data_IF_109043599975
#
_entry.id   IF_109043599975
#
_cell.length_a   1.000
_cell.length_b   1.000
_cell.length_c   1.000
_cell.angle_alpha   90.00
_cell.angle_beta   90.00
_cell.angle_gamma   90.00
#
_symmetry.space_group_name_H-M   'P 1'
#
loop_
_entity.id
_entity.type
_entity.pdbx_description
1 polymer ?
#
# COMPACT_ATOMS: atom_id res chain seq x y z
N UNK A 1 20.88 7.04 -12.37
CA UNK A 1 22.23 7.04 -12.65
C UNK A 1 22.27 5.19 -13.33
N UNK A 2 23.06 4.39 -13.83
CA UNK A 2 23.63 2.86 -14.99
C UNK A 2 23.70 2.43 -13.67
N UNK A 3 24.70 2.97 -13.09
CA UNK A 3 25.73 1.89 -12.18
C UNK A 3 24.56 1.38 -10.99
N UNK A 4 23.68 2.26 -10.50
CA UNK A 4 22.58 2.55 -9.48
C UNK A 4 21.51 1.48 -9.91
N UNK A 5 21.42 1.08 -11.33
CA UNK A 5 20.31 0.14 -11.84
C UNK A 5 20.59 -1.00 -11.90
N UNK A 6 22.07 -1.20 -12.40
CA UNK A 6 22.81 -2.05 -12.57
C UNK A 6 22.93 -3.17 -11.38
N UNK A 7 23.24 -2.47 -10.46
CA UNK A 7 23.15 -3.11 -9.02
C UNK A 7 22.11 -3.70 -8.65
N UNK A 8 21.13 -2.61 -8.78
CA UNK A 8 19.55 -3.04 -8.31
C UNK A 8 19.35 -4.31 -9.22
N UNK A 9 19.55 -4.29 -10.53
CA UNK A 9 18.53 -5.47 -11.01
C UNK A 9 20.03 -6.70 -10.74
N UNK A 10 21.34 -6.33 -10.25
CA UNK A 10 21.93 -8.01 -9.60
C UNK A 10 21.23 -7.99 -8.91
N UNK A 11 20.99 -7.21 -7.52
CA UNK A 11 20.17 -7.91 -6.12
C UNK A 11 18.41 -8.64 -6.61
N UNK A 12 18.06 -7.93 -7.48
CA UNK A 12 16.96 -8.58 -7.89
C UNK A 12 17.37 -10.01 -8.63
N UNK A 13 18.44 -10.46 -9.05
CA UNK A 13 18.84 -11.45 -10.18
C UNK A 13 19.25 -12.81 -9.15
N UNK A 14 19.72 -12.26 -7.88
CA UNK A 14 20.23 -13.42 -6.68
C UNK A 14 18.62 -13.86 -5.94
N UNK A 15 17.90 -12.82 -5.53
CA UNK A 15 16.86 -12.80 -5.45
C UNK A 15 15.63 -13.95 -6.20
N UNK A 16 16.03 -13.91 -6.99
CA UNK A 16 15.34 -14.58 -8.08
C UNK A 16 15.92 -15.61 -8.34
N UNK A 17 17.48 -16.25 -8.12
CA UNK A 17 18.12 -17.27 -8.21
C UNK A 17 17.88 -18.18 -6.94
N UNK A 18 17.99 -17.74 -5.31
CA UNK A 18 17.46 -18.03 -4.65
C UNK A 18 16.29 -18.68 -3.85
N UNK A 19 15.12 -17.69 -4.65
CA UNK A 19 13.81 -18.55 -4.79
C UNK A 19 12.99 -19.25 -6.04
N UNK A 20 14.14 -19.36 -6.91
CA UNK A 20 13.37 -20.22 -8.21
C UNK A 20 12.62 -21.18 -7.89
N UNK A 21 12.73 -22.24 -6.63
CA UNK A 21 11.97 -23.36 -6.97
C UNK A 21 10.48 -23.04 -6.20
N UNK A 22 10.30 -21.74 -5.68
CA UNK A 22 9.27 -21.11 -4.52
C UNK A 22 8.08 -20.59 -5.91
N UNK A 23 6.63 -21.43 -6.09
CA UNK A 23 5.89 -20.54 -7.01
C UNK A 23 5.51 -19.17 -6.83
N UNK A 24 5.40 -18.96 -7.82
CA UNK A 24 4.53 -17.62 -7.92
C UNK A 24 3.33 -17.38 -7.18
N UNK A 25 2.47 -18.30 -6.65
CA UNK A 25 1.21 -18.14 -5.55
C UNK A 25 1.80 -17.79 -3.90
N UNK A 26 3.01 -18.52 -4.18
CA UNK A 26 3.36 -17.83 -2.57
C UNK A 26 4.60 -17.26 -2.41
N UNK A 27 4.99 -16.56 -3.28
CA UNK A 27 6.06 -15.97 -3.20
C UNK A 27 5.81 -14.80 -4.76
N UNK A 28 6.09 -13.61 -4.19
CA UNK A 28 5.93 -12.18 -4.84
C UNK A 28 7.03 -11.72 -4.85
N UNK A 29 7.47 -10.61 -5.43
CA UNK A 29 8.64 -9.34 -5.63
C UNK A 29 7.99 -8.50 -5.84
N UNK A 30 8.11 -7.42 -4.38
CA UNK A 30 7.44 -5.96 -4.95
C UNK A 30 9.10 -5.13 -4.83
N UNK A 31 9.46 -3.99 -5.95
CA UNK A 31 10.66 -3.91 -6.53
C UNK A 31 10.96 -2.54 -5.50
N UNK A 32 10.02 -1.77 -5.64
CA UNK A 32 10.75 -0.35 -4.64
C UNK A 32 9.40 0.39 -4.09
N UNK A 33 9.66 -0.27 -2.62
CA UNK A 33 8.21 0.36 -1.79
C UNK A 33 8.26 1.94 -2.14
N UNK A 34 7.23 2.53 -1.89
CA UNK A 34 6.84 4.22 -1.98
C UNK A 34 7.84 4.87 -2.99
N UNK A 35 7.94 4.93 -4.40
CA UNK A 35 8.80 5.60 -4.78
C UNK A 35 7.88 6.88 -4.80
N UNK A 36 9.12 7.99 -4.96
CA UNK A 36 8.54 9.28 -4.52
C UNK A 36 7.39 9.89 -5.63
N UNK A 37 6.88 11.40 -5.54
CA UNK A 37 6.78 12.34 -6.66
C UNK A 37 7.35 12.43 -7.70
N UNK A 38 6.69 12.29 -8.82
CA UNK A 38 7.54 12.84 -9.93
C UNK A 38 8.32 14.60 -9.74
N UNK A 39 9.32 14.79 -9.81
CA UNK A 39 10.04 16.05 -9.96
C UNK A 39 11.66 15.59 -10.51
N UNK A 40 12.17 16.73 -9.84
CA UNK A 40 13.78 16.81 -9.98
C UNK A 40 14.63 16.04 -9.69
N UNK A 41 14.40 14.61 -9.12
CA UNK A 41 15.26 13.60 -8.81
C UNK A 41 15.22 12.54 -9.30
N UNK A 42 13.16 12.04 -10.14
CA UNK A 42 13.34 10.92 -10.74
C UNK A 42 11.85 11.32 -11.67
N UNK A 43 11.84 11.22 -12.91
CA UNK A 43 10.70 11.34 -13.87
C UNK A 43 9.69 10.02 -13.69
N UNK A 44 8.70 9.76 -14.63
CA UNK A 44 8.07 8.88 -14.34
C UNK A 44 8.71 7.88 -15.44
N UNK A 45 9.30 8.39 -16.75
CA UNK A 45 10.17 7.55 -17.42
C UNK A 45 11.22 6.79 -17.01
N UNK A 46 11.70 7.64 -15.95
CA UNK A 46 13.08 7.01 -14.86
C UNK A 46 12.73 5.87 -14.35
N UNK A 47 11.12 5.91 -13.44
CA UNK A 47 10.64 4.70 -12.54
C UNK A 47 10.33 3.71 -14.06
N UNK A 48 9.68 3.94 -14.93
CA UNK A 48 9.54 2.70 -15.76
C UNK A 48 10.75 2.06 -16.31
N UNK A 49 11.64 2.82 -16.66
CA UNK A 49 12.97 2.51 -16.86
C UNK A 49 13.62 1.43 -15.83
N UNK A 50 13.80 1.78 -14.47
CA UNK A 50 13.44 1.30 -13.74
C UNK A 50 12.89 -0.43 -13.37
N UNK A 51 11.74 -0.42 -13.80
CA UNK A 51 11.15 -1.67 -13.29
C UNK A 51 11.13 -2.46 -14.59
N UNK A 52 10.61 -1.61 -15.94
CA UNK A 52 11.21 -2.67 -17.23
C UNK A 52 12.34 -3.36 -17.02
N UNK A 53 13.63 -2.52 -16.84
CA UNK A 53 14.83 -3.30 -16.68
C UNK A 53 15.02 -4.36 -15.66
N UNK A 54 14.56 -3.98 -14.57
CA UNK A 54 14.76 -5.21 -13.51
C UNK A 54 13.50 -6.58 -12.95
N UNK A 55 12.50 -6.45 -14.03
CA UNK A 55 11.33 -7.25 -14.27
C UNK A 55 12.14 -8.10 -15.74
N UNK A 56 13.06 -7.67 -16.92
CA UNK A 56 12.98 -8.18 -17.36
C UNK A 56 14.45 -9.10 -16.98
N UNK A 57 15.31 -8.57 -16.26
CA UNK A 57 16.64 -9.03 -15.08
C UNK A 57 15.81 -10.58 -14.30
N UNK A 58 14.61 -9.86 -13.62
CA UNK A 58 13.89 -11.25 -12.71
C UNK A 58 13.73 -12.47 -13.80
N UNK A 59 13.05 -11.78 -14.71
CA UNK A 59 12.30 -13.34 -15.66
C UNK A 59 13.50 -14.10 -16.59
N UNK A 60 14.67 -13.44 -16.87
CA UNK A 60 16.29 -14.26 -17.31
C UNK A 60 16.14 -15.61 -16.12
N UNK A 61 15.65 -15.68 -15.51
CA UNK A 61 15.67 -16.39 -14.19
C UNK A 61 14.41 -17.32 -13.40
N UNK A 62 13.79 -16.45 -13.25
CA UNK A 62 11.87 -16.66 -12.74
C UNK A 62 11.24 -16.39 -13.58
N UNK A 63 10.97 -16.83 -15.32
CA UNK A 63 10.14 -16.08 -15.91
C UNK A 63 8.22 -15.68 -15.74
N UNK A 64 8.27 -17.13 -14.54
CA UNK A 64 6.86 -16.62 -14.02
C UNK A 64 6.33 -16.45 -12.72
N UNK A 65 7.97 -15.67 -12.32
CA UNK A 65 7.74 -14.61 -10.69
C UNK A 65 6.53 -13.54 -11.27
N UNK A 66 5.75 -13.41 -10.16
CA UNK A 66 4.85 -12.17 -9.86
C UNK A 66 6.23 -11.09 -9.45
N UNK A 67 5.75 -9.76 -10.07
CA UNK A 67 6.58 -9.15 -9.64
C UNK A 67 5.07 -7.41 -9.48
N UNK A 68 5.76 -6.97 -8.75
CA UNK A 68 4.82 -5.80 -8.11
C UNK A 68 5.52 -4.94 -8.34
N UNK A 69 4.95 -3.76 -8.24
CA UNK A 69 5.39 -2.66 -8.76
C UNK A 69 4.20 -1.41 -7.87
N UNK A 70 5.17 -0.41 -6.66
CA UNK A 70 4.09 0.37 -6.52
C UNK A 70 3.91 1.50 -7.69
N UNK A 71 3.04 2.14 -7.03
CA UNK A 71 2.64 3.29 -7.83
C UNK A 71 3.55 4.67 -7.51
N UNK A 72 3.29 5.67 -7.75
CA UNK A 72 3.98 6.59 -7.99
C UNK A 72 3.74 7.55 -6.79
N UNK A 73 4.09 9.12 -6.16
CA UNK A 73 3.39 9.56 -5.40
C UNK A 73 3.55 8.79 -4.52
N UNK A 74 4.11 7.71 -3.71
CA UNK A 74 4.08 6.63 -2.38
C UNK A 74 2.98 6.12 -2.27
N UNK A 75 2.67 5.58 -3.82
CA UNK A 75 1.78 4.52 -4.14
C UNK A 75 0.29 5.26 -4.09
N UNK A 76 0.17 6.39 -4.74
CA UNK A 76 -1.00 7.02 -4.95
C UNK A 76 -1.35 7.26 -6.21
N UNK A 77 -0.47 7.05 -7.41
CA UNK A 77 -0.59 7.36 -8.76
C UNK A 77 -0.12 5.80 -9.51
N UNK A 78 -1.07 5.87 -10.40
CA UNK A 78 -1.22 4.20 -10.81
C UNK A 78 0.00 4.26 -11.94
N UNK A 79 0.50 3.03 -12.42
CA UNK A 79 1.50 3.45 -13.68
C UNK A 79 0.76 2.57 -14.84
N UNK A 80 -0.23 3.43 -15.53
CA UNK A 80 -0.78 2.28 -16.89
C UNK A 80 0.30 2.32 -17.71
N UNK A 81 1.03 2.92 -17.87
CA UNK A 81 2.42 2.65 -19.15
C UNK A 81 3.21 0.76 -18.79
N UNK A 82 2.66 0.27 -17.77
CA UNK A 82 3.41 -0.74 -17.04
C UNK A 82 2.59 -1.84 -17.71
N UNK A 83 1.76 -1.75 -17.94
CA UNK A 83 0.08 -2.58 -18.43
C UNK A 83 0.72 -4.04 -18.58
N UNK A 84 1.20 -3.69 -19.90
CA UNK A 84 2.23 -4.45 -20.95
C UNK A 84 2.78 -5.73 -20.57
N UNK A 85 3.84 -5.29 -19.24
CA UNK A 85 4.80 -6.40 -18.66
C UNK A 85 3.88 -7.59 -17.68
N UNK A 86 2.64 -7.65 -17.85
CA UNK A 86 2.46 -8.31 -16.84
C UNK A 86 2.95 -8.87 -15.31
N UNK A 87 2.53 -6.96 -14.56
CA UNK A 87 3.27 -7.26 -13.26
C UNK A 87 1.75 -6.96 -12.33
N UNK A 88 2.08 -6.91 -11.74
CA UNK A 88 1.12 -6.30 -10.42
C UNK A 88 1.19 -4.93 -10.30
N UNK A 89 0.24 -4.16 -9.85
CA UNK A 89 0.70 -3.20 -9.09
C UNK A 89 0.04 -2.65 -8.14
N UNK A 90 0.95 -2.26 -6.79
CA UNK A 90 0.15 -1.72 -5.29
C UNK A 90 -0.05 -0.19 -5.25
N UNK A 91 -1.12 -0.02 -4.61
CA UNK A 91 -1.58 1.23 -4.17
C UNK A 91 -1.25 1.51 -2.35
N UNK A 92 -1.75 3.17 -2.19
CA UNK A 92 -1.43 3.07 -0.26
C UNK A 92 -3.18 2.87 0.08
N UNK A 93 -3.35 3.17 1.22
CA UNK A 93 -4.78 3.57 1.92
C UNK A 93 -4.44 3.99 2.84
N UNK A 94 -3.62 5.84 2.82
CA UNK A 94 -3.34 6.18 3.88
C UNK A 94 -4.36 7.74 3.68
N UNK A 95 -4.71 8.25 2.35
CA UNK A 95 -5.68 9.27 2.27
C UNK A 95 -7.10 9.36 2.86
N UNK A 96 -7.44 10.26 3.45
CA UNK A 96 -6.33 11.46 3.59
C UNK A 96 -5.72 11.40 4.89
N UNK A 97 -4.35 12.03 4.42
CA UNK A 97 -3.17 12.30 5.73
C UNK A 97 -3.68 12.97 6.44
N UNK A 98 -4.37 13.44 7.00
CA UNK A 98 -4.61 14.22 8.37
C UNK A 98 -5.70 13.30 8.98
N UNK A 99 -6.46 12.14 8.63
CA UNK A 99 -6.99 11.06 8.96
C UNK A 99 -5.92 9.99 9.24
N UNK A 100 -5.13 9.19 8.52
CA UNK A 100 -4.26 7.93 8.61
C UNK A 100 -2.87 8.25 9.39
N UNK A 101 -2.61 9.75 9.47
CA UNK A 101 -1.14 10.07 9.94
C UNK A 101 -1.09 11.67 10.73
N UNK A 102 -2.27 11.08 11.85
CA UNK A 102 -2.52 12.60 12.95
C UNK A 102 -1.74 12.24 13.83
N UNK A 103 -0.75 13.49 14.29
CA UNK A 103 -0.32 13.12 15.46
C UNK A 103 1.01 12.20 15.17
N UNK A 104 1.86 12.09 13.76
CA UNK A 104 2.76 11.15 13.07
C UNK A 104 3.96 12.05 13.45
N UNK A 105 5.11 11.75 14.02
CA UNK A 105 6.42 12.97 14.16
C UNK A 105 7.17 12.81 12.98
N UNK A 106 6.93 11.64 12.00
CA UNK A 106 7.74 11.64 10.77
C UNK A 106 7.31 12.18 9.51
N UNK A 107 6.10 12.99 9.65
CA UNK A 107 5.19 13.44 8.62
C UNK A 107 4.72 15.19 9.21
N UNK A 108 4.90 16.22 8.24
CA UNK A 108 4.29 17.15 8.74
C UNK A 108 2.48 17.85 9.61
N UNK A 109 1.98 16.57 10.30
CA UNK A 109 1.42 16.39 11.38
C UNK A 109 0.70 18.01 11.64
N UNK A 110 1.60 18.54 11.84
CA UNK A 110 1.26 19.69 12.72
C UNK A 110 0.53 21.21 11.54
N UNK A 111 0.63 20.64 10.34
CA UNK A 111 -0.24 21.03 9.33
C UNK A 111 -1.39 20.82 9.19
N UNK A 112 -1.91 19.69 9.26
CA UNK A 112 -2.96 18.85 9.53
C UNK A 112 -4.43 19.76 10.29
N UNK A 113 -5.29 19.38 9.73
CA UNK A 113 -6.46 19.57 10.87
C UNK A 113 -7.12 18.86 11.69
N UNK A 114 -7.85 19.04 12.64
CA UNK A 114 -8.19 17.89 13.32
C UNK A 114 -8.74 16.56 12.49
N UNK A 115 -8.60 15.47 13.30
CA UNK A 115 -9.15 14.26 12.36
C UNK A 115 -10.33 13.98 12.70
N UNK A 116 -11.15 14.03 11.40
CA UNK A 116 -12.42 13.63 11.48
C UNK A 116 -12.89 13.10 10.30
N UNK A 117 -13.63 12.12 10.14
CA UNK A 117 -14.68 11.35 8.99
C UNK A 117 -16.05 11.72 9.06
N UNK A 118 -16.75 12.37 7.49
CA UNK A 118 -16.09 13.14 6.50
C UNK A 118 -15.62 14.48 6.78
N UNK A 119 -14.61 14.96 6.41
CA UNK A 119 -14.10 16.22 6.81
C UNK A 119 -13.26 16.52 5.45
N UNK A 120 -13.38 17.67 5.99
CA UNK A 120 -12.06 18.89 5.07
C UNK A 120 -12.60 18.54 3.84
N UNK A 121 -13.24 18.87 2.82
CA UNK A 121 -13.32 18.28 1.32
C UNK A 121 -13.07 16.58 1.34
N UNK A 122 -12.41 16.10 2.10
CA UNK A 122 -13.16 14.24 2.21
C UNK A 122 -14.00 13.98 2.40
N UNK A 123 -14.44 12.71 1.50
CA UNK A 123 -16.00 12.19 2.43
C UNK A 123 -15.34 10.67 1.29
N UNK A 124 -16.52 9.91 0.81
CA UNK A 124 -16.78 8.54 0.25
C UNK A 124 -16.72 9.24 -0.75
N UNK A 125 -16.71 10.09 -1.55
CA UNK A 125 -16.84 10.61 -2.86
C UNK A 125 -15.67 10.39 -3.59
N UNK A 126 -15.16 11.31 -2.54
CA UNK A 126 -13.56 11.75 -2.93
C UNK A 126 -12.41 10.33 -2.94
N UNK A 127 -12.85 9.62 -2.07
CA UNK A 127 -11.84 8.20 -1.77
C UNK A 127 -12.41 7.54 -3.02
N UNK A 128 -13.49 7.14 -3.75
CA UNK A 128 -14.22 6.35 -5.07
C UNK A 128 -13.46 7.33 -6.04
N UNK A 129 -13.23 8.72 -6.18
CA UNK A 129 -12.72 9.11 -6.93
C UNK A 129 -10.89 8.59 -7.23
N UNK A 130 -10.27 8.78 -6.31
CA UNK A 130 -9.22 8.51 -5.91
C UNK A 130 -8.58 6.83 -6.47
N UNK A 131 -9.30 5.84 -5.85
CA UNK A 131 -9.50 4.48 -6.04
C UNK A 131 -9.97 4.01 -7.68
N UNK A 132 -10.95 5.04 -8.29
CA UNK A 132 -10.95 5.49 -9.59
C UNK A 132 -10.12 5.18 -10.55
N UNK A 133 -8.73 5.70 -10.59
CA UNK A 133 -7.76 5.25 -11.28
C UNK A 133 -7.06 3.70 -10.70
N UNK A 134 -6.76 3.36 -9.96
CA UNK A 134 -6.28 2.10 -9.94
C UNK A 134 -7.45 1.31 -10.57
N UNK A 135 -8.59 0.86 -10.56
CA UNK A 135 -9.65 0.09 -11.31
C UNK A 135 -9.63 0.44 -12.21
N UNK A 136 -9.24 1.54 -12.80
CA UNK A 136 -9.00 1.83 -14.62
C UNK A 136 -7.45 1.06 -15.03
N UNK A 137 -6.60 0.52 -14.45
CA UNK A 137 -5.54 -0.19 -14.12
C UNK A 137 -5.98 -1.77 -14.18
N UNK A 138 -6.53 -1.96 -13.03
CA UNK A 138 -7.05 -2.96 -13.03
C UNK A 138 -8.17 -3.64 -14.03
N UNK A 139 -8.74 -2.85 -14.24
CA UNK A 139 -9.86 -3.14 -16.06
C UNK A 139 -8.82 -3.81 -17.10
N UNK A 140 -7.87 -2.83 -16.88
CA UNK A 140 -6.38 -3.51 -18.24
C UNK A 140 -5.82 -4.85 -18.01
N UNK A 141 -6.17 -5.38 -17.09
CA UNK A 141 -6.11 -7.22 -16.85
C UNK A 141 -4.60 -7.12 -15.67
N UNK A 142 -4.37 -5.76 -15.26
CA UNK A 142 -3.28 -5.77 -14.13
C UNK A 142 -3.90 -6.08 -12.97
N UNK A 143 -3.32 -7.08 -12.12
CA UNK A 143 -3.69 -7.14 -10.68
C UNK A 143 -3.20 -5.83 -10.01
N UNK A 144 -4.28 -5.84 -8.74
CA UNK A 144 -4.00 -4.30 -8.40
C UNK A 144 -4.36 -5.01 -7.21
N UNK A 145 -3.03 -4.56 -6.04
CA UNK A 145 -3.83 -4.56 -4.23
C UNK A 145 -3.26 -3.39 -3.72
N UNK A 146 -4.17 -3.17 -2.95
CA UNK A 146 -3.66 -2.11 -1.61
C UNK A 146 -2.47 -2.77 -0.61
N UNK A 147 -1.10 -2.71 -0.92
CA UNK A 147 0.13 -3.10 -0.25
C UNK A 147 0.17 -2.68 1.50
N UNK A 148 -0.70 -1.08 1.77
CA UNK A 148 -0.44 -1.22 2.87
C UNK A 148 -1.20 0.11 3.12
N UNK A 149 -1.87 -0.06 4.18
CA UNK A 149 -3.13 0.83 4.56
C UNK A 149 -3.73 1.21 6.08
N UNK A 150 -3.64 1.60 6.79
CA UNK A 150 -4.46 2.15 8.38
C UNK A 150 -4.32 3.90 9.00
N UNK A 151 -4.53 3.59 10.14
CA UNK A 151 -4.59 4.95 10.69
C UNK A 151 -3.11 5.05 11.77
N UNK A 152 -2.67 5.94 12.45
CA UNK A 152 -1.57 5.74 13.55
C UNK A 152 -2.79 5.90 14.80
N UNK A 153 -2.22 5.37 15.37
CA UNK A 153 -2.79 5.40 17.56
C UNK A 153 -3.16 6.88 18.11
N UNK A 154 -3.11 7.87 17.34
CA UNK A 154 -3.14 9.06 17.58
C UNK A 154 -4.33 9.82 17.04
N UNK A 155 -5.11 8.91 15.89
CA UNK A 155 -6.67 9.54 15.45
C UNK A 155 -7.65 8.74 16.12
N UNK A 156 -8.24 9.36 16.54
CA UNK A 156 -9.88 9.22 17.53
C UNK A 156 -10.18 7.40 16.48
N UNK A 157 -10.45 6.51 17.38
CA UNK A 157 -10.72 5.19 16.84
C UNK A 157 -11.87 4.98 16.28
N UNK A 158 -12.96 5.91 16.63
CA UNK A 158 -14.07 5.67 15.84
C UNK A 158 -13.82 6.79 14.39
N UNK A 159 -13.27 7.79 14.86
CA UNK A 159 -12.79 8.23 12.91
C UNK A 159 -12.52 7.15 11.78
N UNK A 160 -11.62 6.37 13.24
CA UNK A 160 -10.69 5.03 12.10
C UNK A 160 -11.42 4.30 11.56
N UNK A 161 -12.12 3.79 12.60
CA UNK A 161 -13.23 2.90 11.70
C UNK A 161 -13.91 3.20 10.67
N UNK A 162 -14.96 4.45 11.09
CA UNK A 162 -15.63 5.19 9.83
C UNK A 162 -14.82 5.40 8.54
N UNK A 163 -14.14 5.57 8.43
CA UNK A 163 -12.91 5.89 7.10
C UNK A 163 -12.82 4.31 6.40
N UNK A 164 -11.94 3.84 7.78
CA UNK A 164 -11.18 2.51 7.30
C UNK A 164 -12.54 1.40 6.43
N UNK A 165 -13.90 1.79 6.89
CA UNK A 165 -14.45 0.82 6.37
C UNK A 165 -14.78 1.41 5.16
N UNK A 166 -15.17 2.89 4.97
CA UNK A 166 -15.19 3.47 3.37
C UNK A 166 -13.95 2.78 2.87
N UNK A 167 -12.71 3.21 3.27
CA UNK A 167 -11.85 2.89 1.95
C UNK A 167 -12.06 0.80 1.98
N UNK A 168 -12.14 0.23 2.60
CA UNK A 168 -12.62 -0.99 2.72
C UNK A 168 -13.90 -1.49 1.75
N UNK A 169 -14.91 -0.93 1.65
CA UNK A 169 -15.85 -0.90 1.12
C UNK A 169 -15.62 -0.69 -0.62
N UNK A 170 -14.98 0.27 -0.85
CA UNK A 170 -14.42 1.07 -2.35
C UNK A 170 -13.18 -0.08 -2.66
N UNK A 171 -12.62 -0.24 -1.92
CA UNK A 171 -11.71 -1.24 -2.47
C UNK A 171 -12.12 -2.29 -2.79
N UNK A 172 -12.78 -3.20 -2.21
CA UNK A 172 -13.61 -4.42 -2.36
C UNK A 172 -14.63 -4.52 -3.46
N UNK A 173 -15.69 -3.47 -3.71
CA UNK A 173 -16.18 -4.06 -5.06
C UNK A 173 -15.33 -2.98 -5.85
N UNK A 174 -13.89 -2.76 -5.93
CA UNK A 174 -12.84 -2.89 -7.32
C UNK A 174 -12.17 -4.54 -7.16
N UNK A 175 -12.38 -5.33 -6.72
CA UNK A 175 -11.78 -6.85 -6.11
C UNK A 175 -10.24 -6.25 -5.81
N UNK A 176 -9.92 -5.24 -5.15
CA UNK A 176 -8.58 -5.01 -4.53
C UNK A 176 -9.01 -5.15 -2.74
N UNK A 177 -8.08 -6.08 -2.89
CA UNK A 177 -7.44 -6.38 -1.73
C UNK A 177 -6.61 -5.48 -0.42
N UNK A 178 -6.57 -5.47 0.65
CA UNK A 178 -5.69 -4.55 1.35
C UNK A 178 -5.35 -5.15 2.92
N UNK A 179 -3.94 -5.16 2.80
CA UNK A 179 -3.07 -5.49 3.65
C UNK A 179 -2.65 -4.19 4.97
N UNK A 180 -3.49 -4.74 5.75
CA UNK A 180 -3.27 -4.18 7.00
C UNK A 180 -1.72 -3.50 7.73
N UNK A 181 -1.35 -2.06 7.43
CA UNK A 181 -0.19 -1.76 7.82
C UNK A 181 -0.48 -1.34 9.63
N UNK A 182 0.07 -1.96 10.66
CA UNK A 182 0.88 -2.96 10.45
C UNK A 182 -0.19 -4.01 10.98
N UNK A 183 0.22 -5.26 11.55
CA UNK A 183 -0.62 -6.42 12.38
C UNK A 183 -0.31 -5.96 13.50
N UNK A 184 0.64 -5.98 14.54
CA UNK A 184 1.34 -5.30 15.87
C UNK A 184 2.30 -4.18 15.47
N UNK A 185 1.83 -2.52 16.44
CA UNK A 185 2.65 -2.05 16.71
C UNK A 185 1.44 -0.47 16.01
N UNK A 186 1.87 0.28 16.29
CA UNK A 186 0.77 1.55 16.17
C UNK A 186 -0.43 2.06 15.20
N UNK A 187 -0.11 1.19 14.35
CA UNK A 187 -1.12 1.06 13.40
C UNK A 187 -1.86 -0.25 13.20
N UNK A 188 -1.42 -1.01 14.04
CA UNK A 188 -2.16 -2.60 14.20
C UNK A 188 -3.44 -2.73 15.34
N UNK A 189 -3.58 -4.10 14.55
CA UNK A 189 -5.02 -4.55 15.51
C UNK A 189 -4.15 -4.98 17.12
N UNK A 190 -2.80 -5.57 17.05
CA UNK A 190 -2.40 -5.95 18.09
C UNK A 190 -1.28 -4.46 18.86
N UNK A 191 -1.11 -4.12 19.89
CA UNK A 191 -0.35 -3.88 20.68
C UNK A 191 -0.43 -1.87 19.90
N UNK A 192 -1.27 -1.45 19.56
CA UNK A 192 -1.28 -0.20 18.87
C UNK A 192 -1.17 0.76 20.02
N UNK A 193 -1.27 0.60 21.22
CA UNK A 193 -1.03 1.67 22.13
C UNK A 193 -2.09 2.97 22.20
N UNK A 194 -3.09 2.71 21.84
CA UNK A 194 -4.44 3.44 21.52
C UNK A 194 -5.06 3.97 22.95
N UNK A 195 -4.93 5.10 23.34
CA UNK A 195 -5.55 5.32 24.70
C UNK A 195 -7.13 5.72 24.65
N UNK A 196 -7.70 5.54 23.78
CA UNK A 196 -9.35 5.84 23.70
C UNK A 196 -10.26 4.43 23.50
N UNK A 197 -9.65 3.17 23.33
CA UNK A 197 -10.41 1.85 23.37
C UNK A 197 -9.96 0.90 24.86
N UNK A 198 -10.70 -0.11 24.87
CA UNK A 198 -10.42 -1.05 25.65
C UNK A 198 -10.32 -2.31 24.56
N UNK A 199 -8.92 -2.40 25.10
CA UNK A 199 -8.28 -3.48 24.78
C UNK A 199 -8.44 -5.04 25.14
N UNK A 200 -8.79 -6.20 24.50
CA UNK A 200 -9.36 -7.53 25.04
C UNK A 200 -7.90 -8.38 25.25
N UNK A 201 -7.47 -9.32 26.21
CA UNK A 201 -5.97 -10.37 26.00
C UNK A 201 -6.46 -11.10 25.02
N UNK A 202 -5.18 -10.95 23.78
CA UNK A 202 -4.99 -12.08 23.30
C UNK A 202 -3.73 -12.40 23.30
N UNK A 203 -3.49 -13.69 24.08
CA UNK A 203 -2.06 -14.71 24.38
C UNK A 203 -1.43 -13.23 24.93
N UNK A 204 -1.35 -12.45 25.56
CA UNK A 204 -0.97 -11.76 26.67
C UNK A 204 -0.29 -10.56 25.60
N UNK A 205 -1.04 -10.14 24.50
CA UNK A 205 -1.06 -9.20 23.65
C UNK A 205 -3.00 -8.42 24.08
N UNK A 206 -2.30 -7.32 23.60
CA UNK A 206 -3.45 -5.86 23.40
C UNK A 206 -4.14 -6.17 22.44
N UNK A 207 -5.47 -6.81 22.23
CA UNK A 207 -5.98 -7.02 21.04
C UNK A 207 -7.34 -5.88 20.80
N UNK A 208 -7.50 -4.96 19.82
CA UNK A 208 -8.58 -4.38 19.03
C UNK A 208 -9.40 -5.17 18.66
N UNK A 209 -10.36 -5.22 19.47
CA UNK A 209 -11.46 -6.03 19.01
C UNK A 209 -12.13 -5.20 17.91
N UNK A 210 -12.54 -4.35 17.77
CA UNK A 210 -13.63 -3.77 17.01
C UNK A 210 -12.85 -3.47 15.60
N UNK A 211 -11.55 -3.09 15.81
CA UNK A 211 -10.35 -3.02 14.42
C UNK A 211 -10.88 -4.49 13.99
N UNK A 212 -10.32 -5.21 14.21
CA UNK A 212 -10.03 -7.13 13.93
C UNK A 212 -11.28 -7.30 12.96
N UNK A 213 -13.11 -6.85 14.23
CA UNK A 213 -14.07 -7.11 13.47
C UNK A 213 -14.23 -6.55 11.74
N UNK A 214 -14.10 -5.14 11.98
CA UNK A 214 -13.99 -4.45 10.72
C UNK A 214 -13.05 -5.00 9.90
N UNK A 215 -11.99 -5.42 10.10
CA UNK A 215 -11.43 -6.00 8.69
C UNK A 215 -11.69 -7.77 8.29
N UNK A 216 -12.57 -8.36 9.40
CA UNK A 216 -13.33 -10.04 9.12
C UNK A 216 -14.24 -9.35 8.22
N UNK A 217 -15.13 -8.52 8.03
CA UNK A 217 -16.03 -7.93 7.48
C UNK A 217 -15.89 -7.96 5.97
N UNK A 218 -14.22 -7.90 5.70
CA UNK A 218 -14.23 -8.01 4.01
C UNK A 218 -12.97 -8.87 4.04
N UNK A 219 -12.81 -9.87 4.54
CA UNK A 219 -11.94 -11.00 4.66
C UNK A 219 -12.09 -12.05 3.61
#
# INVERSE_FOLDING_TARGET
DKSALDAFCFHWQLMAKRYKGISKDKLSFDLINEPPSVGSQMSREDHERVVRTTVAAIREISPDRLVVADGLSWGNEPMPELADLGIAQSTRAYQPMFVSHAGASWVNYRDYPEPAWPSHGWDRKRLEEHYARWADVARKGVGVHCGEGGAFNKTPHDVVLRWLRDVLEILTSHNIGLALWNFRGSFGILDSDRTDIQYEDFHGHKLDRKLLALLQEFA
#
